data_IF_882222732074
#
_entry.id   IF_882222732074
#
_cell.length_a   1.000
_cell.length_b   1.000
_cell.length_c   1.000
_cell.angle_alpha   90.00
_cell.angle_beta   90.00
_cell.angle_gamma   90.00
#
_symmetry.space_group_name_H-M   'P 1'
#
loop_
_entity.id
_entity.type
_entity.pdbx_description
1 polymer ?
#
# COMPACT_ATOMS: atom_id res chain seq x y z
N UNK A 1 12.58 -12.25 -3.12
CA UNK A 1 11.10 -12.86 -3.67
C UNK A 1 10.36 -13.08 -2.66
N UNK A 2 9.00 -12.16 -2.36
CA UNK A 2 7.98 -12.65 -1.85
C UNK A 2 7.29 -13.91 -1.93
N UNK A 3 6.44 -14.65 -1.56
CA UNK A 3 5.54 -15.74 -1.37
C UNK A 3 4.60 -15.51 -0.67
N UNK A 4 3.00 -16.44 -0.90
CA UNK A 4 2.10 -16.54 -0.98
C UNK A 4 1.87 -16.57 1.14
N UNK A 5 2.72 -17.21 1.22
CA UNK A 5 3.01 -17.20 3.01
C UNK A 5 3.53 -16.12 3.61
N UNK A 6 4.53 -15.19 2.83
CA UNK A 6 4.63 -13.92 3.09
C UNK A 6 3.59 -12.78 3.29
N UNK A 7 2.30 -12.96 2.61
CA UNK A 7 1.35 -12.16 2.53
C UNK A 7 0.11 -12.66 3.54
N UNK A 8 0.09 -13.63 3.45
CA UNK A 8 -0.97 -14.24 4.79
C UNK A 8 0.14 -13.81 6.34
N UNK A 9 1.75 -14.04 6.24
CA UNK A 9 1.97 -13.95 7.48
C UNK A 9 1.86 -12.22 7.60
N UNK A 10 1.75 -11.58 6.69
CA UNK A 10 2.17 -10.12 6.81
C UNK A 10 0.39 -9.38 7.20
N UNK A 11 -0.35 -10.21 6.99
CA UNK A 11 -2.07 -9.99 7.28
C UNK A 11 -2.13 -10.24 8.61
N UNK A 12 -1.85 -11.32 9.01
CA UNK A 12 -1.94 -11.64 10.58
C UNK A 12 -0.88 -10.84 11.46
N UNK A 13 0.00 -10.33 10.97
CA UNK A 13 0.82 -9.78 11.92
C UNK A 13 -0.05 -8.39 11.92
N UNK A 14 -0.18 -7.23 10.95
CA UNK A 14 -1.24 -6.65 10.95
C UNK A 14 -2.72 -6.60 11.72
N UNK A 15 -3.15 -7.59 11.74
CA UNK A 15 -4.63 -7.85 12.30
C UNK A 15 -4.19 -8.15 13.91
N UNK A 16 -2.59 -8.77 14.16
CA UNK A 16 -2.18 -8.98 15.62
C UNK A 16 -2.10 -7.47 15.96
N UNK A 17 -1.13 -6.45 15.54
CA UNK A 17 -0.99 -5.49 15.74
C UNK A 17 -1.79 -4.27 16.07
N UNK A 18 -2.88 -4.63 15.18
CA UNK A 18 -4.12 -3.32 15.51
C UNK A 18 -4.82 -3.99 16.56
N UNK A 19 -4.53 -5.51 16.98
CA UNK A 19 -5.75 -6.15 17.87
C UNK A 19 -4.59 -5.44 19.45
N UNK A 20 -3.48 -5.75 19.55
CA UNK A 20 -2.68 -4.92 20.14
C UNK A 20 -3.03 -3.65 20.75
N UNK A 21 -3.48 -2.80 19.64
CA UNK A 21 -3.98 -1.29 19.73
C UNK A 21 -5.21 -1.36 20.17
N UNK A 22 -5.94 -2.03 20.28
CA UNK A 22 -7.16 -1.80 20.29
C UNK A 22 -7.42 -1.96 21.95
N UNK A 23 -6.90 -3.91 22.27
CA UNK A 23 -6.94 -3.94 23.56
C UNK A 23 -6.43 -3.58 24.65
N UNK A 24 -5.20 -2.01 23.99
CA UNK A 24 -4.35 -1.39 24.87
C UNK A 24 -4.99 -0.61 26.00
N UNK A 25 -5.42 -0.37 27.57
CA UNK A 25 -6.13 -0.10 28.44
C UNK A 25 -5.27 0.82 28.93
N UNK A 26 -3.53 0.80 28.35
CA UNK A 26 -2.83 1.49 29.64
C UNK A 26 -2.42 3.03 29.12
N UNK A 27 -1.83 3.82 30.03
CA UNK A 27 -2.12 5.12 29.72
C UNK A 27 -1.31 5.86 28.90
N UNK A 28 -0.91 4.91 27.92
CA UNK A 28 0.06 5.77 26.54
C UNK A 28 -0.33 5.16 25.01
N UNK A 29 -1.12 5.82 24.50
CA UNK A 29 -2.05 6.42 23.54
C UNK A 29 -1.32 5.88 22.23
N UNK A 30 0.13 5.75 22.32
CA UNK A 30 1.18 5.76 20.99
C UNK A 30 1.54 4.32 20.94
N UNK A 31 1.57 3.60 22.13
CA UNK A 31 1.99 2.97 22.64
C UNK A 31 2.72 1.64 21.29
N UNK A 32 1.42 1.20 20.59
CA UNK A 32 1.23 0.26 19.53
C UNK A 32 1.27 1.05 18.18
N UNK A 33 1.05 2.51 18.05
CA UNK A 33 0.79 3.04 16.64
C UNK A 33 2.07 2.61 15.69
N UNK A 34 3.30 2.46 16.33
CA UNK A 34 4.40 2.46 15.41
C UNK A 34 4.25 1.29 14.55
N UNK A 35 3.91 0.01 15.62
CA UNK A 35 3.82 -1.56 14.88
C UNK A 35 2.98 -1.52 14.70
N UNK A 36 1.67 -0.74 14.29
CA UNK A 36 0.65 -0.65 13.34
C UNK A 36 1.11 -0.10 11.81
N UNK A 37 2.09 0.85 12.14
CA UNK A 37 2.39 1.41 11.05
C UNK A 37 3.08 0.84 9.88
N UNK A 38 3.97 -0.15 11.04
CA UNK A 38 5.55 -1.09 10.41
C UNK A 38 4.40 -2.15 9.95
N UNK A 39 3.87 -2.33 9.98
CA UNK A 39 2.78 -3.90 9.72
C UNK A 39 1.94 -3.77 8.34
N UNK A 40 1.44 -2.54 7.89
CA UNK A 40 0.74 -1.38 7.43
C UNK A 40 1.92 -1.80 6.12
N UNK A 41 3.35 -0.53 6.61
CA UNK A 41 3.81 -0.52 5.28
C UNK A 41 4.46 -2.16 4.83
N UNK A 42 4.40 -3.08 5.57
CA UNK A 42 5.31 -4.34 5.10
C UNK A 42 4.04 -5.13 4.07
N UNK A 43 3.48 -5.04 4.47
CA UNK A 43 1.75 -5.82 3.92
C UNK A 43 1.91 -5.13 2.86
N UNK A 44 1.81 -3.75 2.77
CA UNK A 44 1.62 -3.21 1.05
C UNK A 44 3.24 -3.24 0.07
N UNK A 45 4.01 -3.44 0.72
CA UNK A 45 5.10 -3.83 -0.13
C UNK A 45 5.18 -5.42 -0.62
N UNK A 46 4.64 -6.39 0.09
CA UNK A 46 4.73 -7.94 0.22
C UNK A 46 3.24 -7.92 -0.79
N UNK A 47 1.76 -7.34 -0.61
CA UNK A 47 1.23 -7.01 -1.82
C UNK A 47 1.52 -6.71 -3.37
N UNK A 48 2.00 -5.51 -2.89
CA UNK A 48 2.16 -5.01 -4.12
C UNK A 48 3.70 -5.78 -4.78
N UNK A 49 4.53 -6.35 -4.32
CA UNK A 49 5.54 -7.28 -4.87
C UNK A 49 5.40 -8.66 -5.94
N UNK A 50 3.93 -9.07 -5.05
CA UNK A 50 3.59 -10.53 -5.75
C UNK A 50 2.44 -10.29 -6.51
N UNK A 51 1.67 -8.79 -6.57
CA UNK A 51 0.71 -8.62 -7.54
C UNK A 51 1.79 -8.24 -8.68
N UNK A 52 2.73 -7.48 -8.83
CA UNK A 52 3.93 -7.43 -9.89
C UNK A 52 4.20 -8.79 -10.35
N UNK A 53 4.51 -9.62 -9.60
CA UNK A 53 4.96 -11.03 -10.14
C UNK A 53 4.01 -12.11 -10.81
N UNK A 54 2.56 -11.35 -10.76
CA UNK A 54 1.28 -12.13 -10.51
C UNK A 54 1.05 -13.44 -9.65
N UNK A 55 1.81 -13.51 -8.99
CA UNK A 55 1.89 -14.33 -7.94
C UNK A 55 0.36 -14.54 -6.97
N UNK A 56 -0.45 -13.37 -7.06
CA UNK A 56 -1.73 -13.34 -6.24
C UNK A 56 -2.72 -13.04 -7.60
N UNK A 57 -4.38 -13.16 -7.65
CA UNK A 57 -5.03 -12.99 -8.21
C UNK A 57 -5.47 -11.40 -8.48
N UNK A 58 -5.48 -10.72 -9.88
CA UNK A 58 -5.19 -9.25 -9.64
C UNK A 58 -6.86 -8.85 -9.92
N UNK A 59 -7.11 -8.24 -9.70
CA UNK A 59 -8.67 -7.48 -9.67
C UNK A 59 -8.28 -6.50 -11.18
N UNK A 60 -9.10 -6.04 -12.19
CA UNK A 60 -9.03 -5.33 -13.33
C UNK A 60 -7.78 -4.30 -12.59
N UNK A 61 -8.64 -3.42 -11.73
CA UNK A 61 -7.60 -2.40 -10.90
C UNK A 61 -6.58 -2.09 -11.02
N UNK A 62 -5.95 -3.35 -10.45
CA UNK A 62 -4.70 -3.57 -10.27
C UNK A 62 -3.85 -4.14 -12.05
N UNK A 63 -4.60 -4.50 -12.72
CA UNK A 63 -4.13 -4.97 -14.21
C UNK A 63 -3.87 -3.74 -14.96
N UNK A 64 -4.68 -2.43 -14.75
CA UNK A 64 -4.97 -1.52 -14.96
C UNK A 64 -3.47 -0.87 -14.42
N UNK A 65 -2.95 -0.67 -13.29
CA UNK A 65 -2.10 0.27 -12.01
C UNK A 65 -0.76 -0.79 -12.76
N UNK A 66 -1.27 -1.95 -13.14
CA UNK A 66 0.16 -2.19 -13.36
C UNK A 66 0.85 -2.25 -14.74
N UNK A 67 -0.20 -2.19 -16.04
CA UNK A 67 0.05 -1.67 -16.94
C UNK A 67 0.70 -0.30 -17.34
N UNK A 68 0.05 0.84 -16.40
CA UNK A 68 0.52 1.87 -16.48
C UNK A 68 1.76 2.00 -15.68
N UNK A 69 2.24 1.09 -14.96
CA UNK A 69 3.40 1.62 -14.20
C UNK A 69 4.25 0.91 -15.08
N UNK A 70 4.36 -0.36 -15.81
CA UNK A 70 5.39 -0.72 -16.85
C UNK A 70 5.45 0.33 -18.07
N UNK A 71 4.03 1.02 -18.76
CA UNK A 71 4.66 2.00 -19.40
C UNK A 71 5.06 3.08 -19.26
N UNK A 72 5.00 3.42 -18.03
CA UNK A 72 5.17 4.79 -17.73
C UNK A 72 5.95 4.70 -16.48
N UNK A 73 7.30 4.12 -15.71
CA UNK A 73 8.24 3.79 -14.53
C UNK A 73 8.17 4.99 -14.30
N UNK A 74 8.55 6.29 -14.91
CA UNK A 74 9.31 7.51 -14.68
C UNK A 74 7.89 8.46 -13.65
N UNK A 75 6.49 8.22 -14.23
CA UNK A 75 5.30 8.43 -13.11
C UNK A 75 5.36 8.68 -11.54
N UNK A 76 5.71 9.94 -11.67
CA UNK A 76 5.56 10.53 -10.35
C UNK A 76 4.34 11.15 -9.75
N UNK A 77 4.39 11.68 -8.80
CA UNK A 77 2.59 12.43 -8.04
C UNK A 77 2.25 13.55 -9.03
N UNK A 78 0.95 13.50 -9.06
CA UNK A 78 -0.29 14.22 -10.30
C UNK A 78 0.20 14.01 -11.78
N UNK A 79 1.41 12.76 -11.85
CA UNK A 79 1.64 12.58 -13.39
C UNK A 79 0.10 12.51 -13.86
N UNK A 80 0.05 12.99 -15.27
CA UNK A 80 -1.36 12.76 -16.02
C UNK A 80 -0.85 11.75 -17.42
N UNK A 81 -1.61 10.66 -17.51
CA UNK A 81 -1.15 9.79 -19.07
C UNK A 81 -2.24 9.40 -19.56
N UNK A 82 -2.42 9.02 -21.31
CA UNK A 82 -3.26 8.55 -21.84
C UNK A 82 -2.96 7.27 -22.07
N UNK A 83 -4.03 6.20 -21.80
CA UNK A 83 -3.90 5.18 -21.86
C UNK A 83 -5.38 4.44 -22.30
N UNK A 84 -5.19 3.80 -23.36
CA UNK A 84 -6.56 3.22 -24.13
C UNK A 84 -8.29 4.25 -24.26
N UNK A 85 -7.25 5.44 -24.96
CA UNK A 85 -8.58 6.51 -25.17
C UNK A 85 -9.04 7.33 -23.54
N UNK A 86 -8.48 7.06 -22.77
CA UNK A 86 -8.62 7.96 -21.25
C UNK A 86 -7.19 8.63 -20.59
N UNK A 87 -7.83 9.54 -19.64
CA UNK A 87 -6.53 9.81 -19.19
C UNK A 87 -6.48 9.56 -17.84
N UNK A 88 -5.58 9.30 -17.18
CA UNK A 88 -5.04 8.44 -15.26
C UNK A 88 -4.28 9.40 -15.40
N UNK A 89 -4.31 9.61 -13.81
CA UNK A 89 -3.81 10.70 -12.93
C UNK A 89 -2.78 9.49 -11.88
N UNK A 90 -1.62 9.80 -11.84
CA UNK A 90 -0.76 9.06 -10.49
C UNK A 90 -0.93 9.50 -9.73
N UNK A 91 -1.46 9.22 -8.21
CA UNK A 91 -1.72 9.96 -7.20
C UNK A 91 -1.21 8.66 -5.86
N UNK A 92 -0.51 9.93 -4.71
CA UNK A 92 0.15 9.29 -3.54
C UNK A 92 -0.98 9.35 -2.62
N UNK A 93 -1.03 8.55 -1.90
CA UNK A 93 -1.62 8.73 -0.07
C UNK A 93 -0.88 8.29 0.65
N UNK A 94 -0.74 8.79 2.09
CA UNK A 94 0.11 8.25 3.35
C UNK A 94 -0.72 6.78 3.44
N UNK A 95 0.10 5.62 3.50
CA UNK A 95 -0.16 4.58 4.15
C UNK A 95 -0.32 4.34 5.76
N UNK A 96 0.71 5.20 6.55
CA UNK A 96 0.69 5.10 7.68
C UNK A 96 1.17 6.63 8.00
N UNK A 97 1.37 6.75 9.15
CA UNK A 97 1.93 8.39 9.94
C UNK A 97 2.85 7.84 10.81
N UNK A 98 3.81 7.81 11.55
CA UNK A 98 4.41 8.29 12.27
C UNK A 98 3.87 9.29 13.73
N UNK A 99 4.49 9.20 14.92
CA UNK A 99 3.71 9.78 16.06
C UNK A 99 3.54 11.61 15.71
N UNK A 100 4.94 11.40 15.39
CA UNK A 100 4.77 13.27 14.90
C UNK A 100 4.13 13.37 13.88
N UNK A 101 3.05 13.37 13.05
CA UNK A 101 2.50 13.52 12.06
C UNK A 101 3.09 13.27 10.21
N UNK A 102 4.70 13.03 10.62
CA UNK A 102 5.14 12.73 9.45
C UNK A 102 4.86 10.89 8.67
N UNK A 103 5.15 11.44 7.14
CA UNK A 103 4.44 10.13 6.31
C UNK A 103 5.16 8.96 6.49
N UNK A 104 4.83 8.27 6.56
CA UNK A 104 5.96 6.86 7.12
C UNK A 104 6.02 6.38 5.63
N UNK A 105 4.95 5.97 5.15
CA UNK A 105 5.36 5.03 3.25
C UNK A 105 3.89 5.81 2.66
N UNK A 106 4.21 5.87 1.68
CA UNK A 106 3.27 6.39 0.25
C UNK A 106 2.67 5.72 -0.54
N UNK A 107 1.17 5.01 -0.33
CA UNK A 107 0.35 4.32 -1.43
C UNK A 107 0.25 5.20 -2.33
N UNK A 108 0.70 4.42 -3.89
CA UNK A 108 0.63 4.71 -4.79
C UNK A 108 -0.64 3.94 -5.67
N UNK A 109 -1.37 4.72 -6.47
CA UNK A 109 -2.73 4.73 -7.60
C UNK A 109 -2.50 5.46 -8.64
N UNK A 110 -3.32 4.74 -9.33
CA UNK A 110 -4.06 5.47 -10.95
C UNK A 110 -5.05 5.38 -10.80
N UNK A 111 -5.65 6.79 -10.95
CA UNK A 111 -6.96 6.96 -10.87
C UNK A 111 -7.47 7.31 -12.74
N UNK A 112 -8.70 7.03 -13.06
CA UNK A 112 -8.96 7.81 -14.07
C UNK A 112 -9.56 9.23 -13.88
N UNK A 113 -8.69 10.41 -14.80
CA UNK A 113 -8.80 11.95 -14.88
C UNK A 113 -10.25 12.26 -14.80
N UNK A 114 -10.79 13.08 -14.12
CA UNK A 114 -12.23 13.53 -14.70
C UNK A 114 -11.86 15.00 -15.82
#
# INVERSE_FOLDING_TARGET
MYTVEDLERARADLASAERRLDDYDGNNPNKHRTQVAEAREHLYMVERALKRARLIPLTPHDELELALDEKYPGAGNKTTVEHEGKRYIKTFRPGATSLSGGVRFWIESWTEAS
#
